data_IF_291132487810
#
_entry.id   IF_291132487810
#
_cell.length_a   1.000
_cell.length_b   1.000
_cell.length_c   1.000
_cell.angle_alpha   90.00
_cell.angle_beta   90.00
_cell.angle_gamma   90.00
#
_symmetry.space_group_name_H-M   'P 1'
#
loop_
_entity.id
_entity.type
_entity.pdbx_description
1 polymer ?
#
# COMPACT_ATOMS: atom_id res chain seq x y z
N UNK A 1 -29.86 -21.24 -7.79
CA UNK A 1 -29.52 -19.66 -7.77
C UNK A 1 -29.04 -19.12 -9.29
N UNK A 2 -29.78 -18.21 -9.78
CA UNK A 2 -29.50 -18.03 -10.95
C UNK A 2 -28.44 -17.08 -11.16
N UNK A 3 -27.33 -17.48 -11.60
CA UNK A 3 -26.09 -16.65 -11.56
C UNK A 3 -26.70 -15.65 -13.18
N UNK A 4 -26.71 -14.29 -12.44
CA UNK A 4 -26.97 -13.31 -13.31
C UNK A 4 -25.93 -12.73 -13.57
N UNK A 5 -25.55 -12.57 -15.13
CA UNK A 5 -23.89 -12.54 -15.09
C UNK A 5 -23.83 -10.34 -14.65
N UNK A 6 -23.17 -10.89 -13.34
CA UNK A 6 -23.00 -9.79 -12.39
C UNK A 6 -21.59 -9.37 -13.23
N UNK A 7 -21.23 -8.01 -14.21
CA UNK A 7 -20.21 -7.78 -14.16
C UNK A 7 -19.25 -7.44 -13.05
N UNK A 8 -18.09 -7.38 -12.64
CA UNK A 8 -17.42 -6.99 -11.78
C UNK A 8 -17.47 -5.33 -11.63
N UNK A 9 -17.43 -4.68 -10.56
CA UNK A 9 -17.33 -3.34 -10.25
C UNK A 9 -16.20 -3.09 -9.51
N UNK A 10 -15.83 -1.46 -9.28
CA UNK A 10 -14.95 -1.25 -8.48
C UNK A 10 -14.83 -1.22 -7.18
N UNK A 11 -16.00 -2.28 -6.53
CA UNK A 11 -16.15 -2.58 -5.11
C UNK A 11 -15.68 -4.19 -5.25
N UNK A 12 -15.88 -5.24 -6.14
CA UNK A 12 -15.48 -5.95 -6.50
C UNK A 12 -14.09 -6.08 -6.45
N UNK A 13 -13.76 -5.50 -7.34
CA UNK A 13 -11.80 -5.32 -7.57
C UNK A 13 -11.46 -4.84 -6.73
N UNK A 14 -11.80 -4.03 -5.14
CA UNK A 14 -11.36 -3.72 -4.41
C UNK A 14 -11.17 -4.93 -3.27
N UNK A 15 -11.83 -5.61 -3.26
CA UNK A 15 -12.55 -7.28 -2.63
C UNK A 15 -11.03 -7.99 -2.97
N UNK A 16 -11.73 -8.40 -4.20
CA UNK A 16 -10.43 -9.06 -4.53
C UNK A 16 -8.82 -8.75 -4.43
N UNK A 17 -8.74 -7.65 -4.45
CA UNK A 17 -7.24 -7.13 -4.00
C UNK A 17 -6.82 -7.18 -2.92
N UNK A 18 -7.66 -6.66 -2.04
CA UNK A 18 -7.77 -7.16 -0.43
C UNK A 18 -7.06 -8.07 -0.22
N UNK A 19 -7.96 -9.38 -0.49
CA UNK A 19 -7.67 -10.98 -0.70
C UNK A 19 -6.65 -11.31 -0.95
N UNK A 20 -6.27 -10.46 -2.15
CA UNK A 20 -4.98 -10.82 -2.48
C UNK A 20 -3.67 -10.21 -1.36
N UNK A 21 -4.15 -9.26 -1.11
CA UNK A 21 -3.07 -8.63 -0.10
C UNK A 21 -2.87 -9.70 1.11
N UNK A 22 -4.33 -9.97 1.33
CA UNK A 22 -4.06 -10.65 2.70
C UNK A 22 -3.10 -12.14 2.58
N UNK A 23 -3.62 -13.11 1.45
CA UNK A 23 -3.27 -14.14 1.00
C UNK A 23 -1.46 -14.07 0.20
N UNK A 24 -1.31 -12.86 0.05
CA UNK A 24 0.25 -12.27 -0.35
C UNK A 24 0.46 -12.95 -1.69
N UNK A 25 -0.51 -12.84 -2.44
CA UNK A 25 -1.04 -13.41 -4.15
C UNK A 25 -0.03 -12.35 -4.59
N UNK A 26 0.66 -12.05 -4.53
CA UNK A 26 1.24 -10.38 -5.43
C UNK A 26 1.17 -10.87 -6.81
N UNK A 27 1.50 -11.60 -7.90
CA UNK A 27 1.09 -11.86 -9.12
C UNK A 27 -0.27 -11.38 -9.68
N UNK A 28 -1.28 -12.69 -8.71
CA UNK A 28 -2.71 -12.49 -9.25
C UNK A 28 -3.49 -10.91 -8.89
N UNK A 29 -2.78 -10.59 -7.93
CA UNK A 29 -3.21 -8.97 -7.14
C UNK A 29 -2.55 -7.97 -8.52
N UNK A 30 -1.45 -8.28 -9.36
CA UNK A 30 -1.25 -7.51 -10.28
C UNK A 30 -1.76 -7.53 -11.96
N UNK A 31 -2.05 -9.25 -12.02
CA UNK A 31 -2.85 -9.60 -13.10
C UNK A 31 -4.55 -8.91 -12.48
N UNK A 32 -4.85 -8.63 -11.44
CA UNK A 32 -6.41 -8.52 -11.65
C UNK A 32 -6.34 -6.59 -11.26
N UNK A 33 -5.06 -6.42 -11.48
CA UNK A 33 -5.37 -4.64 -11.03
C UNK A 33 -5.57 -4.59 -12.23
N UNK A 34 -4.82 -5.25 -13.38
CA UNK A 34 -4.11 -4.45 -15.07
C UNK A 34 -6.04 -5.01 -15.98
N UNK A 35 -6.39 -6.03 -15.67
CA UNK A 35 -7.42 -6.86 -15.97
C UNK A 35 -8.70 -5.58 -15.93
N UNK A 36 -8.83 -4.66 -14.22
CA UNK A 36 -9.59 -3.99 -14.15
C UNK A 36 -9.91 -3.16 -15.00
N UNK A 37 -8.98 -2.25 -15.75
CA UNK A 37 -8.95 -1.58 -16.67
C UNK A 37 -9.11 -2.05 -18.15
N UNK A 38 -8.18 -3.31 -18.43
CA UNK A 38 -7.95 -3.66 -20.00
C UNK A 38 -9.19 -4.33 -20.16
N UNK A 39 -10.03 -5.50 -19.49
CA UNK A 39 -10.75 -6.22 -19.71
C UNK A 39 -12.53 -5.19 -18.92
N UNK A 40 -12.40 -5.05 -17.85
CA UNK A 40 -13.74 -4.38 -17.44
C UNK A 40 -13.66 -2.86 -17.69
N UNK A 41 -13.16 -2.26 -18.25
CA UNK A 41 -12.95 -1.15 -18.39
C UNK A 41 -13.67 -0.01 -17.30
N UNK A 42 -13.13 -0.36 -15.73
CA UNK A 42 -12.71 0.04 -14.59
C UNK A 42 -11.67 0.26 -14.43
N UNK A 43 -11.31 2.54 -14.22
CA UNK A 43 -10.70 2.74 -14.29
C UNK A 43 -10.18 2.73 -12.36
N UNK A 44 -8.92 2.71 -12.45
CA UNK A 44 -7.98 2.76 -10.64
C UNK A 44 -8.33 3.73 -10.16
N UNK A 45 -8.82 3.72 -8.54
CA UNK A 45 -9.19 4.70 -8.02
C UNK A 45 -7.89 4.60 -6.99
N UNK A 46 -8.21 5.80 -6.27
CA UNK A 46 -7.12 5.42 -4.98
C UNK A 46 -7.10 4.49 -4.04
N UNK A 47 -8.20 3.57 -3.61
CA UNK A 47 -8.76 2.40 -2.98
C UNK A 47 -7.85 1.46 -3.66
N UNK A 48 -8.49 1.08 -4.74
CA UNK A 48 -7.32 0.32 -5.48
C UNK A 48 -5.62 0.40 -5.36
N UNK A 49 -5.56 1.41 -6.15
CA UNK A 49 -3.96 1.92 -5.02
C UNK A 49 -3.49 1.21 -3.80
N UNK A 50 -4.47 2.06 -2.92
CA UNK A 50 -4.06 1.78 -1.91
C UNK A 50 -3.84 -0.29 -1.09
N UNK A 51 -4.51 -1.11 -1.99
CA UNK A 51 -4.56 -2.22 -2.12
C UNK A 51 -3.26 -2.71 -2.75
N UNK A 52 -3.22 -2.42 -3.81
CA UNK A 52 -1.67 -2.83 -4.21
C UNK A 52 -0.94 -2.65 -3.36
N UNK A 53 -0.23 -1.68 -2.93
CA UNK A 53 0.28 -0.62 -1.58
C UNK A 53 0.58 -1.48 -0.63
N UNK A 54 -0.30 -1.85 -0.23
CA UNK A 54 -0.82 -2.63 1.20
C UNK A 54 -0.02 -4.32 0.68
N UNK A 55 -0.64 -4.73 -0.56
CA UNK A 55 -0.24 -6.42 -0.66
C UNK A 55 1.15 -6.05 -1.18
N UNK A 56 1.91 -5.48 -1.51
CA UNK A 56 3.59 -5.20 -1.80
C UNK A 56 4.23 -5.32 -0.28
N UNK A 57 3.53 -4.53 0.56
CA UNK A 57 4.20 -3.69 1.12
C UNK A 57 4.36 -4.87 2.19
N UNK A 58 3.20 -5.70 2.27
CA UNK A 58 2.62 -7.35 3.50
C UNK A 58 3.32 -8.39 2.83
N UNK A 59 4.32 -8.08 1.16
CA UNK A 59 5.20 -9.66 0.71
C UNK A 59 6.62 -9.06 0.96
N UNK A 60 7.12 -7.80 1.75
CA UNK A 60 8.14 -6.99 1.57
C UNK A 60 8.96 -6.24 0.41
N UNK A 61 8.22 -6.26 -0.22
CA UNK A 61 8.86 -5.59 -1.53
C UNK A 61 8.80 -4.37 -1.39
N UNK A 62 9.21 -3.87 -0.44
CA UNK A 62 9.32 -2.51 -0.37
C UNK A 62 9.88 -1.63 -1.65
N UNK A 63 10.91 -1.75 -2.20
CA UNK A 63 10.99 -1.01 -3.11
C UNK A 63 9.89 -0.94 -4.40
N UNK A 64 9.74 -1.84 -4.31
CA UNK A 64 8.68 -1.99 -5.85
C UNK A 64 7.44 -1.07 -5.23
N UNK A 65 7.03 -1.46 -3.89
CA UNK A 65 5.86 -0.30 -3.52
C UNK A 65 6.16 1.20 -3.75
N UNK A 66 7.38 1.37 -3.20
CA UNK A 66 7.83 2.84 -3.63
C UNK A 66 7.30 3.61 -5.02
N UNK A 67 8.04 2.60 -6.17
CA UNK A 67 7.95 2.55 -7.22
C UNK A 67 6.49 3.13 -7.79
N UNK A 68 6.04 1.97 -7.28
CA UNK A 68 4.39 2.02 -7.90
C UNK A 68 3.84 3.28 -7.31
N UNK A 69 3.90 3.76 -5.63
CA UNK A 69 3.55 4.82 -5.42
C UNK A 69 3.87 6.14 -6.36
N UNK A 70 4.91 6.19 -6.49
CA UNK A 70 5.80 7.62 -7.29
C UNK A 70 4.94 7.50 -8.82
N UNK A 71 4.51 5.76 -9.23
CA UNK A 71 4.47 5.78 -10.86
C UNK A 71 2.70 6.08 -10.61
N UNK A 72 1.67 6.30 -9.47
CA UNK A 72 0.31 6.69 -9.46
C UNK A 72 0.11 8.02 -9.84
N UNK A 73 -0.63 7.67 -11.07
CA UNK A 73 -1.24 8.78 -11.43
C UNK A 73 -2.49 9.47 -10.64
N UNK A 74 -2.59 9.85 -9.42
CA UNK A 74 -3.09 10.18 -8.07
C UNK A 74 -2.27 10.83 -7.03
N UNK A 75 -2.80 11.56 -6.18
CA UNK A 75 -1.16 12.02 -5.04
C UNK A 75 -1.99 10.93 -3.76
N UNK A 76 -0.77 10.29 -3.16
CA UNK A 76 -1.15 9.16 -2.76
C UNK A 76 -1.63 9.63 -1.21
N UNK A 77 -2.91 9.18 -0.70
CA UNK A 77 -2.98 9.46 0.75
C UNK A 77 -2.45 8.98 2.25
N UNK A 78 -2.93 9.45 3.03
CA UNK A 78 -2.23 9.30 4.59
C UNK A 78 -1.87 7.34 4.58
N UNK A 79 -3.31 7.18 4.32
CA UNK A 79 -3.22 5.56 4.31
C UNK A 79 -2.03 4.66 3.69
N UNK A 80 -2.02 5.14 2.20
CA UNK A 80 -1.22 4.62 1.16
C UNK A 80 0.36 4.86 2.21
N UNK A 81 0.86 6.05 2.62
CA UNK A 81 2.22 6.41 3.34
C UNK A 81 2.08 5.57 4.70
N UNK A 82 1.35 5.49 5.32
CA UNK A 82 0.81 4.85 6.83
C UNK A 82 1.32 3.07 6.44
N UNK A 83 0.55 2.73 5.11
CA UNK A 83 1.09 1.20 4.67
C UNK A 83 2.12 0.78 4.59
N UNK A 84 3.09 1.78 3.87
CA UNK A 84 4.48 2.12 3.15
C UNK A 84 5.49 1.95 4.73
N UNK A 85 5.11 3.07 5.47
CA UNK A 85 5.81 2.95 7.04
C UNK A 85 5.93 1.82 7.82
N UNK A 86 4.53 1.39 7.59
CA UNK A 86 4.33 0.00 8.99
C UNK A 86 4.61 -1.00 8.40
N UNK A 87 5.15 -1.13 6.62
CA UNK A 87 5.75 -2.60 6.82
C UNK A 87 6.97 -1.85 6.55
N UNK A 88 8.08 -0.80 6.49
CA UNK A 88 8.97 -0.45 6.81
C UNK A 88 10.02 -0.82 8.02
N UNK A 89 9.24 -0.80 9.26
CA UNK A 89 9.16 -0.97 10.73
C UNK A 89 8.94 -2.23 10.54
N UNK A 90 8.49 -2.94 9.99
CA UNK A 90 8.20 -4.75 10.01
C UNK A 90 9.71 -5.27 9.35
N UNK A 91 10.11 -4.46 8.21
CA UNK A 91 10.95 -5.20 7.45
C UNK A 91 12.47 -4.55 7.66
N UNK A 92 12.53 -3.41 8.48
CA UNK A 92 13.57 -2.47 9.01
C UNK A 92 14.27 -1.74 8.04
N UNK A 93 13.40 -1.21 6.98
CA UNK A 93 14.01 -0.71 5.79
C UNK A 93 14.28 0.85 6.62
N UNK A 94 15.19 1.37 7.42
CA UNK A 94 14.97 3.00 7.67
C UNK A 94 14.82 3.99 6.72
N UNK A 95 15.51 3.45 5.49
CA UNK A 95 15.81 4.96 4.55
C UNK A 95 13.93 4.88 4.20
N UNK A 96 13.82 3.48 3.24
CA UNK A 96 12.19 4.19 3.21
C UNK A 96 11.20 4.91 4.13
N UNK A 97 11.64 4.19 5.34
CA UNK A 97 10.98 4.71 6.45
C UNK A 97 10.25 6.15 6.77
N UNK A 98 11.62 6.81 6.80
CA UNK A 98 11.94 8.11 6.96
C UNK A 98 10.85 8.95 5.58
N UNK A 99 11.60 8.59 4.79
CA UNK A 99 10.39 9.16 3.64
C UNK A 99 9.38 8.84 3.59
N UNK A 100 8.45 7.84 4.33
CA UNK A 100 7.16 7.44 4.28
C UNK A 100 6.47 8.19 5.16
N UNK A 101 6.83 8.55 6.59
CA UNK A 101 7.02 9.40 7.84
C UNK A 101 7.20 10.84 7.59
N UNK A 102 7.84 11.07 6.60
CA UNK A 102 7.96 12.51 6.64
C UNK A 102 6.85 12.74 5.33
N UNK A 103 6.46 12.13 4.36
CA UNK A 103 5.49 12.16 3.59
C UNK A 103 4.50 12.19 3.87
N UNK A 104 3.96 11.23 5.17
CA UNK A 104 2.91 11.18 6.11
C UNK A 104 2.54 12.39 6.74
N UNK A 105 3.78 13.23 7.32
CA UNK A 105 3.68 14.17 8.39
C UNK A 105 3.10 15.31 7.64
N UNK A 106 3.61 15.53 6.12
CA UNK A 106 3.42 16.79 5.23
C UNK A 106 1.60 16.51 5.02
N UNK A 107 1.26 15.59 4.97
CA UNK A 107 -0.04 15.84 4.57
C UNK A 107 -1.17 15.58 6.07
N UNK A 108 -0.67 14.76 7.12
CA UNK A 108 -0.93 14.76 8.27
C UNK A 108 -0.46 15.03 9.70
N UNK A 109 -0.68 16.46 10.02
CA UNK A 109 0.96 16.90 10.85
C UNK A 109 0.72 16.85 11.96
N UNK A 110 -0.45 16.40 12.54
CA UNK A 110 -0.99 15.58 13.93
C UNK A 110 -0.90 14.42 14.45
N UNK A 111 -0.46 13.41 13.43
CA UNK A 111 -0.47 11.57 13.21
C UNK A 111 0.45 11.82 14.03
N UNK A 112 0.49 11.40 15.46
CA UNK A 112 1.42 11.32 16.56
C UNK A 112 1.71 9.24 16.43
N UNK A 113 1.11 8.98 15.39
CA UNK A 113 1.33 7.21 15.08
C UNK A 113 2.82 7.49 14.43
N UNK A 114 2.98 8.42 13.82
CA UNK A 114 4.69 8.44 12.71
C UNK A 114 5.41 8.27 13.75
N UNK A 115 5.85 9.19 14.69
CA UNK A 115 6.65 9.09 15.57
C UNK A 115 7.12 7.58 16.61
N UNK A 116 6.05 7.30 16.76
CA UNK A 116 5.95 5.58 17.18
C UNK A 116 6.62 4.83 16.26
N UNK A 117 6.14 4.61 15.03
CA UNK A 117 6.80 3.84 14.35
C UNK A 117 8.26 4.01 13.98
N UNK A 118 8.93 5.21 13.50
CA UNK A 118 10.32 5.61 13.55
C UNK A 118 11.35 5.23 14.65
N UNK A 119 10.70 5.76 15.83
CA UNK A 119 10.91 5.28 17.06
C UNK A 119 11.25 3.81 17.17
N UNK A 120 10.27 3.18 16.59
CA UNK A 120 10.52 1.31 16.21
C UNK A 120 11.21 0.92 15.65
N UNK A 121 11.81 1.75 14.64
CA UNK A 121 12.53 0.85 13.94
C UNK A 121 13.87 1.79 14.01
N UNK A 122 14.25 2.87 14.79
CA UNK A 122 15.29 3.07 15.00
C UNK A 122 15.88 2.58 16.24
N UNK A 123 14.73 2.06 16.88
CA UNK A 123 15.69 1.33 18.12
C UNK A 123 15.61 -0.22 17.77
N UNK A 124 15.35 -0.71 16.69
CA UNK A 124 15.84 -1.89 16.01
C UNK A 124 17.28 -1.79 15.55
N UNK A 125 17.57 -0.94 15.37
CA UNK A 125 18.58 -0.50 14.55
C UNK A 125 19.88 0.03 15.74
N UNK A 126 19.48 -0.26 17.01
CA UNK A 126 20.57 0.23 18.32
C UNK A 126 20.73 1.93 17.95
N UNK A 127 20.18 2.31 17.75
CA UNK A 127 19.71 4.24 17.12
C UNK A 127 18.92 5.08 17.98
N UNK A 128 19.31 4.49 19.50
CA UNK A 128 18.79 5.29 20.29
C UNK A 128 18.22 6.68 20.77
N UNK A 129 19.29 7.25 19.73
CA UNK A 129 19.15 8.89 20.09
C UNK A 129 18.99 9.71 19.18
N UNK A 130 18.15 8.98 18.56
CA UNK A 130 17.34 10.40 16.70
C UNK A 130 16.27 10.23 17.38
#
# INVERSE_FOLDING_TARGET
MQMTDLQPDEITFIGVLTACSHAGLVQEGKKLFHEMEALYGIRPKLEHYGCMVDLLCRAGRLVEAREFIQAMPLQPNGAIWGAMLGACRVYNNLELGEESARCLLELEPTNDGVYILLSNIYAKRQMWMK
#
